data_IF_665198072536
#
_entry.id   IF_665198072536
#
_cell.length_a   1.000
_cell.length_b   1.000
_cell.length_c   1.000
_cell.angle_alpha   90.00
_cell.angle_beta   90.00
_cell.angle_gamma   90.00
#
_symmetry.space_group_name_H-M   'P 1'
#
loop_
_entity.id
_entity.type
_entity.pdbx_description
1 polymer ?
#
# COMPACT_ATOMS: atom_id res chain seq x y z
N UNK A 1 7.90 20.27 11.53
CA UNK A 1 6.93 19.54 10.92
C UNK A 1 7.23 18.42 9.82
N UNK A 2 7.64 18.95 8.66
CA UNK A 2 8.66 18.10 7.67
C UNK A 2 9.43 17.17 7.97
N UNK A 3 10.58 18.05 8.96
CA UNK A 3 12.06 16.76 9.50
C UNK A 3 11.07 15.48 10.20
N UNK A 4 9.89 15.97 11.39
CA UNK A 4 9.30 15.20 12.02
C UNK A 4 8.75 13.89 11.67
N UNK A 5 8.01 14.47 10.19
CA UNK A 5 7.04 13.37 9.15
C UNK A 5 8.51 12.66 8.57
N UNK A 6 9.40 12.77 7.85
CA UNK A 6 10.64 12.50 7.20
C UNK A 6 11.30 11.06 8.58
N UNK A 7 11.54 11.71 9.84
CA UNK A 7 11.84 10.83 10.92
C UNK A 7 10.68 9.42 11.20
N UNK A 8 9.83 9.65 11.53
CA UNK A 8 8.17 8.90 11.75
C UNK A 8 9.17 8.18 10.38
N UNK A 9 8.84 8.15 8.78
CA UNK A 9 8.87 7.76 7.91
C UNK A 9 10.18 6.70 7.47
N UNK A 10 11.06 7.03 8.26
CA UNK A 10 12.37 6.30 7.91
C UNK A 10 12.90 4.96 8.83
N UNK A 11 11.91 6.01 10.31
CA UNK A 11 12.09 4.88 11.83
C UNK A 11 10.95 4.06 11.08
N UNK A 12 9.92 4.34 10.65
CA UNK A 12 8.82 2.94 10.12
C UNK A 12 9.11 2.04 8.84
N UNK A 13 9.63 2.72 8.34
CA UNK A 13 10.40 2.05 6.95
C UNK A 13 11.34 0.85 7.41
N UNK A 14 12.32 0.98 8.16
CA UNK A 14 13.38 0.52 8.99
C UNK A 14 12.51 -0.78 10.00
N UNK A 15 11.62 -0.77 10.98
CA UNK A 15 10.98 -1.44 11.46
C UNK A 15 10.01 -2.13 10.40
N UNK A 16 9.37 -1.71 9.08
CA UNK A 16 8.76 -2.51 8.58
C UNK A 16 9.90 -3.55 7.94
N UNK A 17 10.90 -3.56 7.46
CA UNK A 17 11.91 -3.87 6.98
C UNK A 17 12.45 -5.17 7.68
N UNK A 18 12.96 -4.64 9.09
CA UNK A 18 13.45 -5.30 9.84
C UNK A 18 12.42 -6.61 10.29
N UNK A 19 10.92 -5.90 10.68
CA UNK A 19 10.09 -7.36 10.65
C UNK A 19 9.82 -7.90 9.68
N UNK A 20 9.29 -7.72 8.72
CA UNK A 20 8.81 -8.28 7.93
C UNK A 20 10.26 -9.34 7.00
N UNK A 21 11.00 -8.92 7.19
CA UNK A 21 12.81 -9.20 6.22
C UNK A 21 13.61 -10.59 7.16
N UNK A 22 13.73 -10.00 8.64
CA UNK A 22 14.43 -10.19 9.22
C UNK A 22 13.56 -11.35 10.93
N UNK A 23 12.23 -10.33 11.23
CA UNK A 23 12.19 -10.98 12.18
C UNK A 23 10.92 -12.17 12.23
N UNK A 24 9.73 -12.12 11.33
CA UNK A 24 8.86 -12.98 10.96
C UNK A 24 9.08 -13.94 9.42
N UNK A 25 10.43 -13.98 8.75
CA UNK A 25 10.34 -14.57 7.53
C UNK A 25 9.61 -16.00 7.55
N UNK A 26 10.15 -16.85 8.35
CA UNK A 26 9.36 -17.95 8.44
C UNK A 26 7.80 -18.32 8.66
N UNK A 27 7.32 -17.51 9.49
CA UNK A 27 6.01 -17.21 9.46
C UNK A 27 5.12 -17.01 8.40
N UNK A 28 5.83 -15.88 7.57
CA UNK A 28 5.11 -15.50 6.78
C UNK A 28 5.54 -16.06 4.83
N UNK A 29 6.50 -16.81 5.38
CA UNK A 29 6.71 -17.96 4.08
C UNK A 29 6.27 -17.19 2.95
N UNK A 30 5.79 -17.63 2.08
CA UNK A 30 5.00 -16.93 0.62
C UNK A 30 4.69 -15.76 0.37
N UNK A 31 4.16 -15.43 1.87
CA UNK A 31 3.17 -14.11 2.30
C UNK A 31 4.30 -13.26 2.27
N UNK A 32 5.31 -13.08 2.07
CA UNK A 32 5.99 -12.42 2.52
C UNK A 32 5.94 -11.46 1.36
N UNK A 33 5.86 -11.91 -0.18
CA UNK A 33 6.14 -10.90 -1.10
C UNK A 33 4.66 -10.69 -1.56
N UNK A 34 3.61 -10.30 -0.62
CA UNK A 34 2.63 -9.82 -1.33
C UNK A 34 2.69 -8.19 -1.54
N UNK A 35 1.88 -7.72 -2.70
CA UNK A 35 1.94 -6.42 -3.44
C UNK A 35 1.49 -5.74 -1.68
N UNK A 36 0.73 -5.83 -0.97
CA UNK A 36 0.59 -4.74 0.10
C UNK A 36 1.57 -4.83 1.02
N UNK A 37 2.13 -5.28 0.95
CA UNK A 37 4.07 -5.46 1.93
C UNK A 37 4.33 -4.27 1.23
N UNK A 38 4.67 -4.38 -0.22
CA UNK A 38 5.28 -3.46 -0.89
C UNK A 38 4.42 -1.46 -0.99
N UNK A 39 3.29 -1.78 -0.81
CA UNK A 39 2.73 -0.69 -0.92
C UNK A 39 3.07 -0.13 0.57
N UNK A 40 3.16 -0.62 1.17
CA UNK A 40 3.52 -0.01 2.85
C UNK A 40 4.76 0.02 2.71
N UNK A 41 5.96 -0.31 2.01
CA UNK A 41 7.28 0.94 1.55
C UNK A 41 7.31 1.96 1.20
N UNK A 42 6.00 2.19 0.30
CA UNK A 42 6.19 2.89 -0.70
C UNK A 42 4.94 4.69 0.11
N UNK A 43 4.49 3.74 1.34
CA UNK A 43 3.66 4.82 2.38
C UNK A 43 4.80 5.52 3.39
N UNK A 44 5.80 4.35 3.80
CA UNK A 44 6.60 4.70 4.24
C UNK A 44 7.70 5.68 4.02
N UNK A 45 8.19 4.85 2.63
CA UNK A 45 9.11 6.57 1.74
C UNK A 45 8.28 7.81 1.35
N UNK A 46 7.13 7.74 0.88
CA UNK A 46 6.05 8.70 1.00
C UNK A 46 6.26 9.70 2.21
N UNK A 47 5.84 9.47 3.43
CA UNK A 47 6.60 9.59 4.93
C UNK A 47 7.84 10.17 4.98
N UNK A 48 8.78 9.42 4.75
CA UNK A 48 10.29 9.50 4.76
C UNK A 48 10.74 10.78 3.91
N UNK A 49 9.97 10.87 2.83
CA UNK A 49 10.24 12.11 1.68
C UNK A 49 9.22 13.48 2.26
N UNK A 50 8.41 13.19 3.58
CA UNK A 50 7.58 14.18 4.00
C UNK A 50 6.63 14.13 3.15
N UNK A 51 6.14 13.83 2.20
CA UNK A 51 5.03 14.36 1.32
C UNK A 51 5.61 15.07 0.10
N UNK A 52 6.67 14.99 -0.16
CA UNK A 52 7.08 15.85 -1.33
C UNK A 52 7.24 14.98 -2.61
N UNK A 53 6.99 13.86 -3.04
CA UNK A 53 7.23 13.08 -3.58
C UNK A 53 5.72 12.65 -4.25
N UNK A 54 5.44 13.73 -5.26
CA UNK A 54 3.89 13.44 -5.97
C UNK A 54 3.66 11.56 -6.30
N UNK A 55 4.51 11.36 -6.73
CA UNK A 55 4.64 9.78 -7.16
C UNK A 55 4.30 8.73 -6.58
N UNK A 56 4.68 8.92 -5.25
CA UNK A 56 4.93 8.07 -3.93
C UNK A 56 3.27 8.31 -3.65
N UNK A 57 3.19 9.82 -3.61
CA UNK A 57 1.74 10.13 -2.74
C UNK A 57 0.93 9.33 -3.75
N UNK A 58 0.68 9.75 -4.91
CA UNK A 58 0.08 8.87 -5.71
C UNK A 58 -0.33 7.53 -5.77
N UNK A 59 0.79 6.95 -5.16
CA UNK A 59 0.88 5.37 -5.18
C UNK A 59 -0.16 4.72 -4.23
N UNK A 60 -0.21 5.97 -3.01
CA UNK A 60 -0.87 5.91 -1.63
C UNK A 60 -2.54 6.32 -1.91
N UNK A 61 -2.45 7.14 -3.03
CA UNK A 61 -4.33 7.45 -2.71
C UNK A 61 -4.79 6.79 -4.16
N UNK A 62 -4.22 5.55 -5.18
CA UNK A 62 -4.55 4.80 -5.94
C UNK A 62 -4.74 3.50 -5.29
N UNK A 63 -3.49 3.48 -4.24
CA UNK A 63 -3.84 2.10 -3.09
C UNK A 63 -5.03 2.63 -2.06
N UNK A 64 -5.43 3.79 -1.79
CA UNK A 64 -6.29 3.71 -0.87
C UNK A 64 -7.85 3.20 -0.66
N UNK A 65 -8.58 2.96 -2.41
CA UNK A 65 -9.71 2.67 -2.85
C UNK A 65 -9.58 0.88 -2.84
N UNK A 66 -8.64 0.28 -2.93
CA UNK A 66 -8.29 -0.84 -3.01
C UNK A 66 -8.11 -1.33 -1.12
N UNK A 67 -7.60 -0.27 -0.09
CA UNK A 67 -7.52 -1.15 0.94
C UNK A 67 -8.67 -0.97 1.57
N UNK A 68 -10.07 -0.60 1.37
CA UNK A 68 -11.15 0.02 1.75
C UNK A 68 -12.05 -1.74 1.76
N UNK A 69 -11.47 -2.40 0.42
CA UNK A 69 -12.02 -3.76 -0.36
C UNK A 69 -11.15 -4.66 0.79
N UNK A 70 -9.78 -4.52 1.07
CA UNK A 70 -8.59 -6.05 1.05
C UNK A 70 -9.01 -5.57 2.79
N UNK A 71 -9.41 -4.37 3.69
CA UNK A 71 -9.60 -4.84 5.18
C UNK A 71 -10.75 -5.80 5.25
N UNK A 72 -11.80 -5.87 4.72
CA UNK A 72 -12.85 -7.28 5.12
C UNK A 72 -11.52 -8.37 5.36
N UNK A 73 -10.63 -8.69 4.74
CA UNK A 73 -9.93 -9.68 4.73
C UNK A 73 -9.05 -9.91 6.02
N UNK A 74 -8.63 -8.60 6.14
CA UNK A 74 -8.03 -8.02 7.80
C UNK A 74 -9.11 -8.52 9.03
N UNK A 75 -10.23 -8.09 9.22
CA UNK A 75 -11.20 -8.19 9.78
C UNK A 75 -11.28 -9.94 10.08
N UNK A 76 -11.39 -10.87 8.69
CA UNK A 76 -11.70 -11.81 9.16
C UNK A 76 -10.52 -12.61 9.57
N UNK A 77 -9.10 -11.71 9.65
CA UNK A 77 -7.93 -12.19 10.26
C UNK A 77 -8.13 -12.17 11.87
N UNK A 78 -8.61 -11.11 12.58
CA UNK A 78 -8.50 -10.69 13.75
C UNK A 78 -9.62 -11.15 14.28
N UNK A 79 -11.09 -12.03 14.04
CA UNK A 79 -11.70 -12.76 14.61
C UNK A 79 -11.61 -13.84 14.34
N UNK A 80 -10.76 -14.45 13.78
CA UNK A 80 -10.09 -16.14 13.97
C UNK A 80 -9.02 -16.04 14.21
N UNK A 81 -8.43 -14.96 15.08
CA UNK A 81 -6.96 -14.69 15.71
C UNK A 81 -6.64 -15.74 16.41
N UNK A 82 -7.55 -16.00 17.62
CA UNK A 82 -7.22 -16.42 18.57
C UNK A 82 -7.51 -18.20 18.26
N UNK A 83 -8.26 -18.47 17.13
CA UNK A 83 -8.34 -20.06 16.93
C UNK A 83 -7.65 -20.30 16.01
N UNK A 84 -6.34 -20.00 15.45
CA UNK A 84 -5.81 -20.19 14.59
C UNK A 84 -4.52 -21.24 15.39
N UNK A 85 -4.17 -22.11 15.34
CA UNK A 85 -3.09 -23.38 16.01
C UNK A 85 -1.44 -23.05 15.41
N UNK A 86 -1.53 -22.84 14.03
CA UNK A 86 -0.36 -22.27 13.45
C UNK A 86 0.15 -20.44 13.95
N UNK A 87 1.50 -20.57 14.04
CA UNK A 87 2.22 -19.37 14.95
C UNK A 87 1.60 -19.01 15.75
N UNK A 88 1.51 -19.58 16.68
CA UNK A 88 1.39 -19.66 18.59
C UNK A 88 2.52 -19.20 19.04
N UNK A 89 3.61 -19.35 18.89
CA UNK A 89 5.12 -18.72 19.20
C UNK A 89 5.00 -17.21 18.79
N UNK A 90 4.78 -16.56 18.12
CA UNK A 90 4.84 -14.97 17.31
C UNK A 90 3.58 -14.57 17.22
N UNK A 91 2.49 -14.64 18.00
CA UNK A 91 1.58 -14.11 18.15
C UNK A 91 1.53 -12.26 17.76
N UNK A 92 2.48 -11.83 19.07
CA UNK A 92 2.48 -10.85 19.11
C UNK A 92 2.78 -10.12 18.18
N UNK A 93 3.76 -10.28 17.23
CA UNK A 93 4.36 -10.02 16.14
C UNK A 93 3.49 -9.90 14.67
N UNK A 94 3.18 -10.70 14.84
CA UNK A 94 1.59 -11.36 13.69
C UNK A 94 1.09 -9.94 13.41
N UNK A 95 -0.05 -9.75 14.76
CA UNK A 95 -0.76 -8.45 15.44
C UNK A 95 -0.19 -6.51 15.26
N UNK A 96 1.21 -7.25 15.41
CA UNK A 96 1.97 -5.77 14.67
C UNK A 96 2.07 -6.14 13.18
N UNK A 97 2.41 -7.08 12.72
CA UNK A 97 2.56 -7.22 10.94
C UNK A 97 1.46 -6.84 10.46
N UNK A 98 0.68 -6.78 11.61
CA UNK A 98 -1.00 -6.33 10.42
C UNK A 98 -1.57 -4.75 10.98
N UNK A 99 -1.13 -4.73 11.69
CA UNK A 99 -1.30 -3.11 12.21
C UNK A 99 -0.47 -2.44 11.54
N UNK A 100 0.62 -2.83 11.24
CA UNK A 100 1.44 -1.80 10.24
C UNK A 100 1.67 -2.33 8.86
N UNK A 101 0.53 -2.73 8.41
CA UNK A 101 0.46 -3.52 6.90
C UNK A 101 -0.46 -2.78 6.42
N UNK A 102 -2.03 -2.61 6.57
CA UNK A 102 -2.62 -2.04 5.75
C UNK A 102 -3.41 -0.16 6.48
N UNK A 103 -3.54 -0.12 8.29
CA UNK A 103 -3.68 0.87 8.91
C UNK A 103 -2.65 1.76 8.48
N UNK A 104 -1.09 2.28 8.83
CA UNK A 104 -0.70 2.75 8.15
C UNK A 104 -1.15 3.54 6.88
N UNK A 105 -1.50 2.74 5.68
CA UNK A 105 -1.46 3.47 4.03
C UNK A 105 -2.87 4.30 4.31
N UNK A 106 -4.09 3.39 4.92
CA UNK A 106 -5.30 3.86 5.30
C UNK A 106 -5.42 5.16 5.69
N UNK A 107 -4.52 5.26 6.71
CA UNK A 107 -4.82 6.74 7.36
C UNK A 107 -3.63 7.84 7.10
N UNK A 108 -2.78 7.16 5.83
CA UNK A 108 -2.29 8.36 5.18
C UNK A 108 -3.37 9.24 4.15
N UNK A 109 -3.86 7.59 3.18
CA UNK A 109 -4.78 8.24 2.43
C UNK A 109 -5.95 8.68 2.61
N UNK A 110 -6.79 9.10 4.24
CA UNK A 110 -7.43 9.28 4.58
C UNK A 110 -7.30 11.07 5.18
N UNK A 111 -5.92 11.01 5.63
CA UNK A 111 -5.68 12.18 5.64
C UNK A 111 -4.95 13.25 4.70
N UNK A 112 -4.87 12.43 3.41
CA UNK A 112 -4.30 13.13 2.33
C UNK A 112 -5.74 13.71 1.51
N UNK A 113 -6.84 13.19 2.05
CA UNK A 113 -8.32 13.59 1.56
C UNK A 113 -8.72 14.30 2.21
N UNK A 114 -8.36 14.46 3.73
CA UNK A 114 -9.00 15.46 4.37
C UNK A 114 -8.39 16.91 4.55
N UNK A 115 -7.04 17.01 4.22
CA UNK A 115 -6.36 17.80 3.80
C UNK A 115 -6.32 18.48 2.78
N UNK A 116 -7.27 18.00 2.21
CA UNK A 116 -7.09 18.79 0.06
C UNK A 116 -5.90 17.92 -0.29
N UNK A 117 -6.12 16.85 -1.31
CA UNK A 117 -5.27 16.08 -1.74
C UNK A 117 -4.49 16.60 -2.96
N UNK A 118 -5.02 17.55 -3.38
CA UNK A 118 -4.84 18.58 -4.63
C UNK A 118 -3.03 18.83 -4.77
N UNK A 119 -2.70 19.58 -4.08
CA UNK A 119 -1.38 19.86 -3.37
C UNK A 119 -0.10 18.38 -2.87
N UNK A 120 -0.78 17.44 -2.85
CA UNK A 120 0.29 16.52 -2.54
C UNK A 120 -0.27 15.45 -3.93
N UNK A 121 -0.99 15.67 -4.55
CA UNK A 121 -1.24 14.70 -5.78
C UNK A 121 -1.10 15.09 -6.89
N UNK A 122 -1.34 16.39 -7.18
CA UNK A 122 -1.41 17.39 -8.54
C UNK A 122 -0.47 17.16 -9.41
N UNK A 123 -0.80 16.51 -10.37
CA UNK A 123 0.78 16.22 -11.70
C UNK A 123 0.46 17.30 -12.55
N UNK A 124 1.75 17.70 -13.04
CA UNK A 124 1.95 18.38 -14.71
C UNK A 124 0.96 17.87 -15.67
N UNK A 125 1.20 16.25 -16.03
CA UNK A 125 0.46 15.18 -16.55
C UNK A 125 0.46 14.05 -16.33
N UNK A 126 -0.64 13.47 -16.96
CA UNK A 126 -0.83 12.01 -16.76
C UNK A 126 0.22 10.46 -16.52
N UNK A 127 1.41 11.44 -17.34
CA UNK A 127 2.60 10.03 -17.21
C UNK A 127 3.17 10.18 -15.85
N UNK A 128 3.18 10.76 -15.20
CA UNK A 128 2.97 10.62 -13.88
C UNK A 128 2.33 9.62 -13.15
N UNK A 129 0.90 9.95 -13.14
CA UNK A 129 -0.11 8.31 -13.32
C UNK A 129 0.16 6.94 -13.65
N UNK A 130 0.60 7.11 -15.13
CA UNK A 130 1.35 5.86 -15.61
C UNK A 130 2.46 5.52 -14.76
N UNK A 131 3.48 6.38 -14.23
CA UNK A 131 4.56 5.64 -13.75
C UNK A 131 4.11 5.67 -12.01
N UNK A 132 2.99 5.82 -11.49
CA UNK A 132 2.94 5.17 -10.17
C UNK A 132 2.26 3.91 -10.19
N UNK A 133 1.30 3.95 -11.50
CA UNK A 133 0.64 2.42 -11.66
C UNK A 133 1.94 2.11 -12.01
N UNK A 134 2.37 1.70 -12.71
CA UNK A 134 3.36 0.92 -13.28
C UNK A 134 4.57 0.39 -11.74
N UNK A 135 4.81 1.46 -11.23
CA UNK A 135 5.71 0.97 -9.84
C UNK A 135 5.26 0.57 -9.23
N UNK A 136 2.93 0.51 -8.82
CA UNK A 136 2.89 -0.14 -8.12
C UNK A 136 2.52 -1.57 -8.95
N UNK A 137 2.33 -1.72 -9.78
CA UNK A 137 2.03 -3.12 -10.89
C UNK A 137 3.18 -3.73 -10.72
N UNK A 138 4.32 -3.52 -11.05
CA UNK A 138 5.80 -4.39 -11.15
C UNK A 138 5.76 -5.34 -10.04
N UNK A 139 5.84 -5.08 -8.78
CA UNK A 139 6.32 -5.95 -7.76
C UNK A 139 4.95 -7.11 -7.52
N UNK A 140 3.65 -6.63 -8.08
CA UNK A 140 2.89 -7.57 -8.04
C UNK A 140 2.81 -8.55 -8.70
N UNK A 141 3.30 -8.17 -10.42
CA UNK A 141 3.84 -9.48 -11.18
C UNK A 141 4.95 -9.98 -11.40
N UNK A 142 5.67 -9.39 -10.39
CA UNK A 142 6.88 -9.95 -10.25
C UNK A 142 7.21 -10.94 -8.96
N UNK A 143 6.48 -10.45 -7.90
CA UNK A 143 6.55 -11.16 -6.46
C UNK A 143 5.56 -12.04 -6.00
N UNK A 144 4.02 -11.43 -6.50
CA UNK A 144 3.00 -11.34 -5.90
C UNK A 144 2.50 -13.34 -5.82
N UNK A 145 2.55 -14.25 -4.72
CA UNK A 145 2.23 -15.13 -5.05
C UNK A 145 0.87 -15.62 -5.51
N UNK A 146 -0.29 -14.16 -5.94
CA UNK A 146 -1.43 -14.51 -6.01
C UNK A 146 -1.35 -14.72 -7.23
N UNK A 147 -0.04 -13.97 -7.95
CA UNK A 147 -0.13 -13.87 -9.42
C UNK A 147 0.83 -14.80 -10.03
N UNK A 148 2.13 -14.97 -9.64
CA UNK A 148 3.39 -15.87 -9.66
C UNK A 148 2.75 -17.48 -9.61
N UNK A 149 2.03 -17.93 -8.31
CA UNK A 149 1.50 -19.34 -8.20
C UNK A 149 0.40 -19.71 -8.00
N UNK A 150 -0.14 -18.59 -8.50
CA UNK A 150 -1.87 -18.94 -8.72
C UNK A 150 -2.52 -18.65 -7.42
N UNK A 151 -1.81 -18.64 -6.05
CA UNK A 151 -2.29 -18.89 -4.47
C UNK A 151 -3.76 -18.54 -4.47
N UNK A 152 -4.57 -18.80 -4.04
CA UNK A 152 -6.16 -18.12 -3.55
C UNK A 152 -6.65 -17.67 -4.97
N UNK A 153 -6.62 -18.05 -6.33
CA UNK A 153 -7.17 -17.65 -7.54
C UNK A 153 -8.90 -17.80 -7.31
N UNK A 154 -9.71 -16.71 -7.56
CA UNK A 154 -9.48 -15.79 -8.82
C UNK A 154 -8.97 -14.15 -8.14
N UNK A 155 -8.37 -14.03 -6.79
CA UNK A 155 -7.75 -13.05 -6.12
C UNK A 155 -7.33 -12.41 -7.16
N UNK A 156 -6.30 -12.64 -7.74
CA UNK A 156 -4.95 -11.87 -8.40
C UNK A 156 -5.52 -10.94 -9.51
N UNK A 157 -6.91 -11.37 -10.37
CA UNK A 157 -7.68 -10.69 -11.29
C UNK A 157 -8.34 -9.64 -10.70
N UNK A 158 -8.91 -10.06 -9.66
CA UNK A 158 -9.61 -8.63 -8.52
C UNK A 158 -8.74 -7.40 -7.99
N UNK A 159 -7.66 -7.88 -7.83
CA UNK A 159 -6.80 -7.08 -7.42
C UNK A 159 -6.22 -6.04 -8.81
N UNK A 160 -5.97 -6.95 -9.65
CA UNK A 160 -5.60 -6.00 -11.03
C UNK A 160 -6.33 -4.94 -11.30
N UNK A 161 -7.71 -5.32 -11.40
CA UNK A 161 -8.99 -4.56 -11.51
C UNK A 161 -9.12 -3.57 -10.48
N UNK A 162 -8.70 -3.80 -8.82
CA UNK A 162 -9.05 -2.46 -8.07
C UNK A 162 -7.71 -1.38 -8.18
N UNK A 163 -6.25 -2.20 -8.47
CA UNK A 163 -5.53 -0.93 -9.18
C UNK A 163 -5.69 -0.67 -10.32
N UNK A 164 -6.48 -1.00 -11.30
CA UNK A 164 -6.71 -0.71 -12.66
C UNK A 164 -7.71 0.55 -12.41
N UNK A 165 -8.95 0.39 -12.02
CA UNK A 165 -9.94 1.16 -11.76
C UNK A 165 -9.60 2.10 -11.03
N UNK A 166 -8.83 2.26 -9.63
CA UNK A 166 -8.37 3.06 -9.10
C UNK A 166 -7.36 3.92 -9.35
N UNK A 167 -6.28 3.45 -10.77
CA UNK A 167 -5.77 4.33 -11.76
C UNK A 167 -6.56 5.29 -12.14
N UNK A 168 -7.55 4.67 -13.12
CA UNK A 168 -8.10 5.21 -14.05
C UNK A 168 -8.72 6.47 -13.12
N UNK A 169 -9.68 5.85 -12.46
CA UNK A 169 -10.34 7.11 -11.49
C UNK A 169 -9.46 8.45 -11.11
N UNK A 170 -8.05 7.92 -10.63
CA UNK A 170 -7.09 9.16 -10.47
C UNK A 170 -7.02 10.20 -11.67
N UNK A 171 -6.93 9.22 -13.11
CA UNK A 171 -6.21 10.12 -14.06
C UNK A 171 -7.70 10.98 -14.24
N UNK A 172 -9.26 10.16 -14.01
CA UNK A 172 -10.31 10.93 -14.54
C UNK A 172 -10.25 12.49 -13.39
N UNK A 173 -9.86 12.01 -12.40
CA UNK A 173 -9.90 12.92 -11.13
C UNK A 173 -8.81 14.35 -11.44
N UNK A 174 -7.64 13.86 -12.10
CA UNK A 174 -6.73 14.92 -12.59
C UNK A 174 -7.13 16.05 -13.45
N UNK A 175 -7.73 15.39 -14.71
CA UNK A 175 -8.30 15.81 -15.80
C UNK A 175 -9.54 16.80 -15.75
N UNK A 176 -10.54 15.72 -14.77
CA UNK A 176 -12.05 16.57 -14.92
C UNK A 176 -12.15 17.81 -13.86
N UNK A 177 -11.14 17.62 -12.48
CA UNK A 177 -10.96 18.20 -11.41
C UNK A 177 -10.34 19.31 -11.48
N UNK A 178 -8.93 19.27 -11.94
CA UNK A 178 -7.74 19.78 -12.05
C UNK A 178 -7.20 20.88 -13.25
N UNK A 179 -7.76 20.13 -14.41
CA UNK A 179 -7.59 20.59 -15.25
C UNK A 179 -6.40 19.85 -15.86
N UNK A 180 -5.75 18.80 -15.33
CA UNK A 180 -4.27 18.30 -15.61
C UNK A 180 -4.52 17.88 -17.12
N UNK A 181 -3.67 18.33 -18.21
CA UNK A 181 -3.34 17.75 -19.02
C UNK A 181 -2.84 16.58 -19.69
N UNK A 182 -2.99 15.52 -20.75
CA UNK A 182 -2.93 14.29 -21.39
C UNK A 182 -0.98 14.29 -20.97
N UNK A 183 -0.37 15.05 -21.85
CA UNK A 183 0.81 14.95 -22.06
C UNK A 183 1.50 16.13 -21.84
#
# INVERSE_FOLDING_TARGET
>A
MTELMAVIGIVFLLFRVWLVEIKLPDELQFRRRYLSRVINYYTALSFAFSLSSIVLNLIVMISFPILLVTTGWDVNFYRRFRSRDYWKKNRRWLILERLTLHPPVFGLGLAMILLGAEPLIRVPNLLFILAAAVLLYVPFFLFDARWTDRYNWPQAPIVILLVGSSSVAMALAQVLIWGVPLW
#
